data_IF_389311043646
#
_entry.id   IF_389311043646
#
_cell.length_a   1.000
_cell.length_b   1.000
_cell.length_c   1.000
_cell.angle_alpha   90.00
_cell.angle_beta   90.00
_cell.angle_gamma   90.00
#
_symmetry.space_group_name_H-M   'P 1'
#
loop_
_entity.id
_entity.type
_entity.pdbx_description
1 polymer ?
#
# COMPACT_ATOMS: atom_id res chain seq x y z
N UNK A 1 -0.35 13.33 24.83
CA UNK A 1 -0.89 15.05 23.61
C UNK A 1 -2.23 14.25 23.10
N UNK A 2 -3.55 14.54 23.74
CA UNK A 2 -4.99 13.69 22.98
C UNK A 2 -5.18 14.28 21.34
N UNK A 3 -5.36 13.46 20.70
CA UNK A 3 -5.70 13.81 19.48
C UNK A 3 -6.69 15.53 19.58
N UNK A 4 -5.70 15.91 19.64
CA UNK A 4 -6.57 17.80 19.55
C UNK A 4 -7.72 17.67 18.93
N UNK A 5 -8.80 18.10 19.07
CA UNK A 5 -10.22 18.37 18.39
C UNK A 5 -9.64 19.29 17.29
N UNK A 6 -8.93 19.30 16.41
CA UNK A 6 -8.59 20.28 15.76
C UNK A 6 -10.00 20.21 14.37
N UNK A 7 -10.46 21.62 14.99
CA UNK A 7 -11.56 22.02 14.07
C UNK A 7 -10.54 21.66 12.55
N UNK A 8 -11.51 20.80 11.55
CA UNK A 8 -10.89 20.77 10.33
C UNK A 8 -10.56 22.24 9.70
N UNK A 9 -9.08 21.90 9.46
CA UNK A 9 -8.53 23.68 8.47
C UNK A 9 -9.30 22.95 7.42
N UNK A 10 -9.48 24.20 6.92
CA UNK A 10 -9.67 24.15 4.94
C UNK A 10 -8.10 23.54 4.70
N UNK A 11 -7.12 24.09 4.76
CA UNK A 11 -5.93 23.63 4.52
C UNK A 11 -5.15 22.54 4.88
N UNK A 12 -6.13 21.33 5.77
CA UNK A 12 -5.71 20.22 5.84
C UNK A 12 -7.33 19.11 4.73
N UNK A 13 -8.05 19.85 4.41
CA UNK A 13 -8.97 19.31 3.02
C UNK A 13 -9.03 19.62 2.09
N UNK A 14 -7.87 20.42 1.76
CA UNK A 14 -7.28 20.84 0.28
C UNK A 14 -5.56 19.51 0.01
N UNK A 15 -5.04 19.74 1.29
CA UNK A 15 -4.45 18.72 1.04
C UNK A 15 -4.33 17.42 1.12
N UNK A 16 -5.28 17.26 1.99
CA UNK A 16 -5.74 15.52 1.41
C UNK A 16 -6.52 15.85 0.29
N UNK A 17 -6.98 16.38 -0.66
CA UNK A 17 -7.36 16.84 -1.87
C UNK A 17 -6.58 16.55 -2.71
N UNK A 18 -5.14 16.86 -2.72
CA UNK A 18 -3.66 17.50 -3.32
C UNK A 18 -3.26 16.03 -3.60
N UNK A 19 -3.44 15.19 -2.31
CA UNK A 19 -2.45 13.99 -1.94
C UNK A 19 -3.33 12.59 -2.49
N UNK A 20 -4.67 12.47 -2.54
CA UNK A 20 -5.14 11.87 -2.76
C UNK A 20 -5.45 11.96 -4.85
N UNK A 21 -5.54 13.38 -5.28
CA UNK A 21 -5.35 13.16 -6.75
C UNK A 21 -3.58 12.99 -7.09
N UNK A 22 -2.60 13.30 -6.52
CA UNK A 22 -1.35 12.78 -6.57
C UNK A 22 -1.38 11.31 -6.74
N UNK A 23 -2.17 10.52 -6.05
CA UNK A 23 -2.30 9.32 -6.07
C UNK A 23 -3.03 8.35 -7.11
N UNK A 24 -4.04 9.13 -7.42
CA UNK A 24 -4.91 8.48 -8.34
C UNK A 24 -4.43 8.85 -10.24
N UNK A 25 -3.17 10.01 -10.29
CA UNK A 25 -2.49 10.37 -11.14
C UNK A 25 -1.25 9.30 -11.55
N UNK A 26 -0.90 8.80 -9.82
CA UNK A 26 -0.02 7.78 -10.37
C UNK A 26 -0.18 6.59 -10.75
N UNK A 27 -1.56 6.36 -10.01
CA UNK A 27 -2.30 4.59 -10.02
C UNK A 27 -3.48 4.70 -11.47
N UNK A 28 -3.44 5.67 -12.47
CA UNK A 28 -3.77 5.61 -13.83
C UNK A 28 -2.59 5.03 -14.56
N UNK A 29 -1.20 6.22 -14.31
CA UNK A 29 -0.32 5.85 -15.51
C UNK A 29 0.58 5.47 -15.13
N UNK A 30 1.35 5.03 -14.16
CA UNK A 30 1.98 3.90 -13.79
C UNK A 30 0.98 2.40 -14.05
N UNK A 31 -0.30 2.39 -13.67
CA UNK A 31 -1.04 1.11 -13.76
C UNK A 31 -0.95 0.79 -15.09
N UNK A 32 -1.49 1.91 -15.88
CA UNK A 32 -0.82 1.60 -17.57
C UNK A 32 0.16 1.46 -17.65
N UNK A 33 0.77 1.95 -17.67
CA UNK A 33 2.10 2.07 -17.57
C UNK A 33 2.96 0.22 -17.92
N UNK A 34 3.03 -0.04 -16.64
CA UNK A 34 2.93 -1.55 -15.77
C UNK A 34 2.10 -2.40 -16.72
N UNK A 35 0.95 -2.15 -17.05
CA UNK A 35 -0.38 -2.79 -17.74
C UNK A 35 0.89 -3.13 -19.37
N UNK A 36 0.60 -1.91 -20.18
CA UNK A 36 1.34 -2.32 -21.25
C UNK A 36 2.75 -2.86 -21.73
N UNK A 37 3.85 -2.70 -20.66
CA UNK A 37 5.11 -2.87 -20.16
C UNK A 37 4.83 -5.21 -19.85
N UNK A 38 3.88 -5.15 -19.85
CA UNK A 38 4.11 -6.63 -19.39
C UNK A 38 4.79 -7.07 -17.98
N UNK A 39 5.16 -5.88 -17.26
CA UNK A 39 6.06 -6.38 -15.86
C UNK A 39 4.82 -6.80 -15.31
N UNK A 40 5.65 -7.97 -14.58
CA UNK A 40 4.62 -9.21 -13.29
C UNK A 40 4.88 -8.09 -12.32
N UNK A 41 4.09 -8.53 -11.47
CA UNK A 41 3.99 -7.98 -9.69
C UNK A 41 3.58 -6.19 -10.23
N UNK A 42 3.03 -6.51 -10.90
CA UNK A 42 2.28 -4.47 -10.48
C UNK A 42 1.74 -4.46 -9.94
N UNK A 43 0.71 -4.68 -8.78
CA UNK A 43 0.12 -4.56 -7.31
C UNK A 43 1.36 -3.82 -6.23
N UNK A 44 2.40 -4.74 -6.40
CA UNK A 44 3.54 -4.57 -5.62
C UNK A 44 3.89 -2.86 -5.91
N UNK A 45 4.33 -2.82 -6.73
CA UNK A 45 5.10 -1.65 -7.12
C UNK A 45 4.26 -0.62 -7.06
N UNK A 46 2.35 -0.58 -7.20
CA UNK A 46 1.25 0.61 -6.92
C UNK A 46 1.42 0.88 -5.64
N UNK A 47 1.65 -0.21 -4.75
CA UNK A 47 1.32 -0.39 -3.14
C UNK A 47 2.24 0.21 -2.87
N UNK A 48 3.70 -0.25 -3.12
CA UNK A 48 4.94 0.60 -2.51
C UNK A 48 4.62 1.98 -2.60
N UNK A 49 4.13 2.51 -3.85
CA UNK A 49 4.29 4.01 -4.49
C UNK A 49 3.22 4.65 -3.14
N UNK A 50 1.96 3.82 -2.96
CA UNK A 50 0.59 4.13 -2.19
C UNK A 50 1.22 4.19 -0.73
N UNK A 51 1.74 3.16 -0.31
CA UNK A 51 2.18 3.13 1.03
C UNK A 51 3.45 4.58 1.14
N UNK A 52 4.08 4.90 0.55
CA UNK A 52 4.81 6.35 0.45
C UNK A 52 4.19 7.05 0.72
N UNK A 53 2.92 7.25 -0.58
CA UNK A 53 2.31 8.70 -0.45
C UNK A 53 1.32 8.54 1.22
N UNK A 54 0.56 7.52 1.39
CA UNK A 54 0.36 7.58 2.79
C UNK A 54 0.51 7.58 3.96
N UNK A 55 1.42 7.38 3.61
CA UNK A 55 2.40 7.97 5.01
C UNK A 55 2.88 9.28 5.35
N UNK A 56 3.48 9.15 3.94
CA UNK A 56 3.77 11.23 3.98
C UNK A 56 3.13 12.02 4.16
N UNK A 57 1.47 11.55 3.83
CA UNK A 57 0.23 12.14 4.03
C UNK A 57 -0.42 12.23 5.43
N UNK A 58 -0.12 11.18 5.74
CA UNK A 58 -0.78 11.37 7.57
C UNK A 58 0.32 11.88 8.38
N UNK A 59 2.03 11.95 8.20
CA UNK A 59 2.61 12.69 8.39
C UNK A 59 2.16 14.98 8.57
N UNK A 60 1.41 14.62 7.55
CA UNK A 60 1.55 16.44 7.07
C UNK A 60 0.13 16.66 7.57
N UNK A 61 -0.81 15.54 7.21
CA UNK A 61 -2.60 15.80 7.72
C UNK A 61 -2.76 14.70 8.85
N UNK A 62 -3.26 15.31 10.41
CA UNK A 62 -3.29 14.57 11.69
C UNK A 62 -4.62 14.90 11.64
N UNK A 63 -5.61 14.58 11.02
CA UNK A 63 -7.16 14.00 11.14
C UNK A 63 -7.30 13.06 11.35
N UNK A 64 -8.19 12.26 11.67
CA UNK A 64 -9.08 11.34 11.78
C UNK A 64 -9.20 11.19 10.18
N UNK A 65 -9.32 9.82 9.66
CA UNK A 65 -9.96 9.50 8.79
C UNK A 65 -9.33 9.82 7.14
N UNK A 66 -8.44 10.74 7.67
CA UNK A 66 -7.91 11.49 6.31
C UNK A 66 -7.25 10.72 5.26
N UNK A 67 -6.40 9.73 5.55
CA UNK A 67 -6.07 8.34 4.89
C UNK A 67 -7.18 8.17 4.10
N UNK A 68 -8.49 7.66 4.43
CA UNK A 68 -9.59 6.93 3.87
C UNK A 68 -10.12 8.09 3.12
N UNK A 69 -9.88 9.49 2.75
CA UNK A 69 -10.87 10.55 1.97
C UNK A 69 -9.66 10.54 1.03
N UNK A 70 -7.89 10.23 1.73
CA UNK A 70 -7.27 10.07 0.43
C UNK A 70 -7.26 9.14 -0.80
N UNK A 71 -7.82 7.53 -0.38
CA UNK A 71 -8.08 6.44 -0.49
C UNK A 71 -9.35 6.97 -1.77
N UNK A 72 -10.21 7.61 -1.08
CA UNK A 72 -11.64 7.96 -1.57
C UNK A 72 -11.80 8.54 -3.00
N UNK A 73 -10.93 9.52 -2.78
CA UNK A 73 -10.45 10.49 -4.06
C UNK A 73 -9.66 9.97 -4.99
N UNK A 74 -8.80 9.10 -5.00
CA UNK A 74 -8.02 8.34 -5.59
C UNK A 74 -8.60 6.90 -6.36
N UNK A 75 -9.74 6.59 -5.50
CA UNK A 75 -10.51 5.23 -6.45
C UNK A 75 -11.70 5.90 -6.80
N UNK A 76 -12.29 7.08 -6.92
CA UNK A 76 -13.12 7.80 -7.72
C UNK A 76 -12.30 8.45 -8.99
N UNK A 77 -11.24 8.96 -8.97
CA UNK A 77 -10.39 9.40 -10.50
C UNK A 77 -9.88 8.16 -10.90
N UNK A 78 -9.72 7.62 -10.53
CA UNK A 78 -9.13 5.59 -10.92
C UNK A 78 -10.88 4.74 -11.71
N UNK A 79 -11.63 5.11 -11.23
CA UNK A 79 -13.30 4.52 -12.19
C UNK A 79 -13.14 5.79 -12.79
N UNK A 80 -13.73 6.99 -12.75
CA UNK A 80 -13.78 8.19 -13.64
C UNK A 80 -12.77 7.79 -14.92
N UNK A 81 -11.69 7.56 -14.74
CA UNK A 81 -10.66 8.20 -15.89
C UNK A 81 -10.70 6.07 -16.66
N UNK A 82 -11.06 5.25 -16.42
CA UNK A 82 -10.53 3.77 -16.88
C UNK A 82 -12.15 3.73 -17.41
N UNK A 83 -13.67 4.68 -17.24
CA UNK A 83 -14.74 4.29 -17.76
C UNK A 83 -14.81 3.14 -17.30
N UNK A 84 -14.88 2.28 -16.45
CA UNK A 84 -14.94 0.78 -16.13
C UNK A 84 -15.10 0.77 -14.67
N UNK A 85 -16.18 0.46 -13.51
CA UNK A 85 -16.11 0.20 -12.88
C UNK A 85 -15.66 -1.21 -11.83
N UNK A 86 -13.95 -1.26 -11.94
CA UNK A 86 -12.98 -2.65 -11.98
C UNK A 86 -13.33 -3.26 -10.10
N UNK A 87 -13.56 -3.89 -9.82
CA UNK A 87 -14.17 -3.87 -8.11
C UNK A 87 -12.47 -4.51 -7.61
N UNK A 88 -12.30 -4.52 -8.17
CA UNK A 88 -10.51 -5.34 -7.92
C UNK A 88 -9.24 -4.54 -7.45
N UNK A 89 -9.26 -3.49 -8.01
CA UNK A 89 -8.56 -2.15 -8.18
C UNK A 89 -8.81 -1.35 -7.13
N UNK A 90 -10.55 -1.00 -7.10
CA UNK A 90 -11.08 0.00 -6.43
C UNK A 90 -10.48 -0.53 -4.66
N UNK A 91 -11.25 -1.53 -4.59
CA UNK A 91 -10.88 -2.60 -3.31
C UNK A 91 -9.23 -2.20 -2.95
N UNK A 92 -8.22 -2.34 -3.47
CA UNK A 92 -7.43 -2.51 -3.29
C UNK A 92 -7.19 -1.12 -2.70
N UNK A 93 -7.18 -0.34 -3.75
CA UNK A 93 -6.82 1.50 -3.40
C UNK A 93 -7.72 1.18 -1.81
N UNK A 94 -8.43 1.18 -1.67
CA UNK A 94 -9.40 1.25 -0.16
C UNK A 94 -8.89 0.54 1.18
N UNK A 95 -8.67 -0.74 0.67
CA UNK A 95 -8.41 -1.03 1.31
C UNK A 95 -7.04 -1.25 1.78
N UNK A 96 -5.88 -0.49 0.85
CA UNK A 96 -4.74 -0.01 1.74
C UNK A 96 -4.67 1.36 2.37
N UNK A 97 -5.72 2.20 2.27
CA UNK A 97 -5.95 3.64 2.47
C UNK A 97 -6.49 3.31 4.42
N UNK A 98 -7.39 1.85 3.92
CA UNK A 98 -8.03 1.92 5.62
C UNK A 98 -7.11 1.47 6.52
N UNK A 99 -6.15 -0.08 6.08
CA UNK A 99 -4.91 -0.30 6.87
C UNK A 99 -4.40 0.64 7.24
N UNK A 100 -3.61 1.53 6.59
CA UNK A 100 -3.03 2.59 7.30
C UNK A 100 -3.49 3.81 7.95
N UNK A 101 -4.72 3.78 7.65
CA UNK A 101 -5.50 4.50 8.62
C UNK A 101 -5.59 4.03 10.22
N UNK A 102 -6.22 2.84 10.25
CA UNK A 102 -6.30 2.12 10.77
C UNK A 102 -5.43 1.83 12.26
N UNK A 103 -3.84 1.53 11.42
CA UNK A 103 -2.75 1.81 11.95
C UNK A 103 -2.06 2.99 13.15
N UNK A 104 -2.52 3.99 11.83
CA UNK A 104 -2.69 5.60 12.84
C UNK A 104 -3.68 6.13 13.43
N UNK A 105 -4.57 5.42 13.44
CA UNK A 105 -5.65 5.35 14.82
C UNK A 105 -5.33 5.04 15.68
N UNK A 106 -4.78 4.08 15.73
CA UNK A 106 -4.00 2.75 16.93
C UNK A 106 -2.43 3.89 17.71
N UNK A 107 -1.87 4.23 16.85
CA UNK A 107 -0.70 4.36 16.75
C UNK A 107 -0.38 5.64 16.01
N UNK A 108 0.28 6.85 17.13
CA UNK A 108 0.43 7.99 16.55
C UNK A 108 1.30 7.91 15.58
N UNK A 109 1.59 8.78 14.53
CA UNK A 109 2.81 9.02 13.68
C UNK A 109 3.95 9.11 14.12
N UNK A 110 4.94 8.13 13.99
CA UNK A 110 6.33 7.87 14.36
C UNK A 110 6.78 7.11 13.70
N UNK A 111 7.84 7.30 13.35
CA UNK A 111 8.89 6.09 12.47
C UNK A 111 8.55 4.91 12.71
N UNK A 112 8.61 4.30 13.87
CA UNK A 112 8.18 2.99 14.07
C UNK A 112 6.76 3.01 13.63
N UNK A 113 5.68 3.64 13.84
CA UNK A 113 4.32 3.57 13.02
C UNK A 113 4.52 3.76 12.33
N UNK A 114 5.11 4.53 11.68
CA UNK A 114 5.09 4.37 9.86
C UNK A 114 6.02 3.02 9.43
N UNK A 115 6.77 2.36 9.95
CA UNK A 115 7.41 1.09 9.08
C UNK A 115 6.16 0.58 9.86
N UNK A 116 5.48 0.27 11.00
CA UNK A 116 4.38 -0.94 10.75
C UNK A 116 3.24 -0.47 9.26
N UNK A 117 3.06 0.27 9.36
CA UNK A 117 2.07 0.79 8.40
C UNK A 117 2.30 0.26 7.07
N UNK A 118 3.56 1.11 6.42
CA UNK A 118 4.38 0.29 5.08
C UNK A 118 4.10 -1.14 5.20
N UNK A 119 4.66 -1.90 6.44
CA UNK A 119 4.88 -3.35 6.22
C UNK A 119 3.22 -3.62 5.90
N UNK A 120 2.53 -3.17 6.46
CA UNK A 120 1.09 -4.10 6.86
C UNK A 120 0.44 -3.33 5.15
N UNK A 121 0.40 -2.14 4.80
CA UNK A 121 0.25 -2.09 3.43
C UNK A 121 0.66 -3.05 2.36
N UNK A 122 1.72 -3.17 2.15
CA UNK A 122 2.72 -3.72 1.34
C UNK A 122 2.02 -5.34 1.51
N UNK A 123 1.84 -6.07 2.86
CA UNK A 123 1.68 -7.57 3.59
C UNK A 123 0.32 -7.45 2.99
N UNK A 124 -0.80 -6.46 2.78
CA UNK A 124 -1.99 -6.93 2.68
C UNK A 124 -2.26 -7.01 0.85
N UNK A 125 -1.56 -6.25 0.31
CA UNK A 125 -1.02 -6.33 -0.93
C UNK A 125 -1.21 -7.58 -1.31
N UNK A 126 0.06 -7.88 -0.88
CA UNK A 126 0.48 -9.83 -1.32
C UNK A 126 -0.72 -10.90 -0.56
N UNK A 127 -0.97 -10.42 0.25
CA UNK A 127 -2.26 -11.34 0.82
C UNK A 127 -3.69 -11.24 -0.04
N UNK A 128 -4.03 -10.50 -0.51
CA UNK A 128 -5.05 -9.59 -1.22
C UNK A 128 -4.71 -10.69 -2.72
N UNK A 129 -3.61 -10.50 -3.55
CA UNK A 129 -3.13 -11.29 -4.82
C UNK A 129 -3.26 -12.39 -4.07
N UNK A 130 -2.74 -13.39 -3.39
CA UNK A 130 -2.94 -14.59 -3.04
C UNK A 130 -4.58 -15.39 -2.48
N UNK A 131 -4.92 -14.03 -2.02
CA UNK A 131 -6.45 -14.50 -1.54
C UNK A 131 -7.61 -14.61 -3.10
N UNK A 132 -7.10 -13.45 -3.96
CA UNK A 132 -7.70 -13.57 -5.36
C UNK A 132 -7.26 -15.05 -6.12
N UNK A 133 -6.00 -15.03 -6.04
CA UNK A 133 -5.60 -16.63 -6.78
C UNK A 133 -6.05 -18.09 -5.96
N UNK A 134 -6.57 -17.68 -4.74
CA UNK A 134 -7.51 -18.91 -4.06
C UNK A 134 -9.14 -18.98 -4.49
N UNK A 135 -9.09 -17.99 -4.81
CA UNK A 135 -10.63 -17.68 -4.87
C UNK A 135 -11.16 -18.12 -6.22
N UNK A 136 -10.32 -17.77 -7.24
CA UNK A 136 -10.62 -18.33 -8.38
C UNK A 136 -9.37 -19.63 -9.12
N UNK A 137 -8.87 -20.20 -7.95
CA UNK A 137 -8.08 -21.68 -8.51
C UNK A 137 -8.15 -21.97 -7.68
N UNK A 138 -8.86 -21.75 -6.23
CA UNK A 138 -9.09 -23.00 -5.49
C UNK A 138 -7.66 -23.60 -4.89
N UNK A 139 -7.31 -24.47 -4.00
CA UNK A 139 -6.57 -24.97 -3.32
C UNK A 139 -5.58 -25.73 -4.32
N UNK A 140 -6.05 -26.13 -5.60
CA UNK A 140 -4.96 -26.23 -6.76
C UNK A 140 -4.54 -25.76 -6.89
N UNK A 141 -4.17 -24.02 -6.95
CA UNK A 141 -2.80 -23.46 -6.98
C UNK A 141 -1.74 -23.24 -5.76
N UNK A 142 -2.28 -24.67 -4.64
CA UNK A 142 -0.78 -24.65 -4.01
C UNK A 142 -0.20 -25.75 -4.36
N UNK A 143 -1.21 -26.94 -4.88
CA UNK A 143 -0.80 -27.90 -5.58
C UNK A 143 0.03 -27.44 -6.88
N UNK A 144 -0.38 -26.48 -7.37
CA UNK A 144 0.37 -26.06 -8.59
C UNK A 144 1.83 -25.22 -8.27
N UNK A 145 1.72 -24.85 -7.23
CA UNK A 145 3.11 -24.61 -6.89
C UNK A 145 4.23 -25.71 -6.37
N UNK A 146 3.48 -26.63 -5.19
CA UNK A 146 4.70 -27.42 -5.39
C UNK A 146 5.07 -28.60 -6.37
N UNK A 147 4.26 -28.82 -7.53
CA UNK A 147 4.69 -29.18 -8.43
C UNK A 147 5.68 -28.69 -9.61
N UNK A 148 5.61 -26.70 -9.49
CA UNK A 148 6.42 -26.18 -10.00
C UNK A 148 7.70 -26.23 -9.57
N UNK A 149 7.44 -26.04 -7.90
CA UNK A 149 8.47 -25.97 -7.34
C UNK A 149 9.68 -27.25 -7.31
N UNK A 150 8.70 -28.31 -6.94
CA UNK A 150 9.50 -29.72 -6.93
C UNK A 150 10.33 -29.74 -8.14
N UNK A 151 9.85 -29.50 -9.42
CA UNK A 151 10.26 -29.20 -10.79
C UNK A 151 11.87 -28.74 -10.66
N UNK A 152 11.72 -27.46 -10.06
CA UNK A 152 12.63 -26.57 -10.23
C UNK A 152 14.00 -27.06 -8.72
N UNK A 153 13.62 -27.73 -8.06
CA UNK A 153 14.13 -28.48 -6.84
C UNK A 153 14.52 -29.48 -6.72
N UNK A 154 14.71 -30.31 -8.06
CA UNK A 154 14.87 -31.76 -7.81
C UNK A 154 15.74 -32.32 -7.09
N UNK A 155 16.33 -31.65 -6.78
CA UNK A 155 17.67 -32.23 -5.78
C UNK A 155 17.36 -31.45 -4.54
N UNK A 156 16.29 -31.38 -3.71
CA UNK A 156 15.74 -31.40 -2.62
C UNK A 156 14.83 -32.29 -2.08
N UNK A 157 15.16 -33.68 -2.13
CA UNK A 157 14.16 -34.62 -1.03
C UNK A 157 14.13 -33.71 0.00
N UNK A 158 12.52 -32.92 0.19
CA UNK A 158 12.01 -32.74 1.24
C UNK A 158 10.77 -33.55 1.52
N UNK A 159 10.91 -34.18 3.08
CA UNK A 159 9.88 -34.65 3.97
C UNK A 159 9.00 -33.91 3.96
N UNK A 160 7.84 -34.41 4.56
CA UNK A 160 6.69 -33.82 5.10
C UNK A 160 6.00 -32.67 5.20
N UNK A 161 6.99 -31.04 4.82
CA UNK A 161 6.67 -29.49 4.11
C UNK A 161 6.40 -29.24 2.87
N UNK A 162 5.19 -29.03 2.69
CA UNK A 162 4.46 -27.88 1.53
C UNK A 162 5.88 -27.16 0.82
N UNK A 163 6.82 -27.11 0.25
CA UNK A 163 8.03 -25.93 -0.45
C UNK A 163 7.13 -24.40 -0.83
N UNK A 164 6.15 -24.72 -1.49
CA UNK A 164 4.97 -24.23 -1.65
C UNK A 164 5.33 -22.77 -0.41
N UNK A 165 4.76 -23.21 0.71
CA UNK A 165 4.50 -22.65 2.09
C UNK A 165 5.63 -21.89 2.40
N UNK A 166 6.93 -22.55 2.51
CA UNK A 166 8.53 -21.89 2.84
C UNK A 166 8.53 -21.15 1.52
N UNK A 167 8.48 -20.78 -0.13
CA UNK A 167 8.82 -19.81 -0.71
C UNK A 167 7.44 -18.58 -0.20
N UNK A 168 6.52 -18.96 -0.23
CA UNK A 168 5.26 -18.18 0.32
C UNK A 168 5.73 -16.99 0.81
N UNK A 169 6.36 -18.06 2.15
CA UNK A 169 6.64 -17.38 3.91
C UNK A 169 7.77 -16.50 3.48
N UNK A 170 8.52 -16.49 2.62
CA UNK A 170 9.87 -15.99 2.27
C UNK A 170 9.34 -14.70 1.93
N UNK A 171 8.66 -15.08 0.54
CA UNK A 171 8.00 -13.59 -0.14
C UNK A 171 7.30 -13.03 1.04
N UNK A 172 6.33 -13.27 1.77
CA UNK A 172 6.06 -12.41 2.65
C UNK A 172 6.59 -11.78 3.83
N UNK A 173 7.67 -12.34 3.82
CA UNK A 173 8.59 -11.55 5.05
C UNK A 173 9.47 -10.52 3.90
N UNK A 174 10.36 -10.69 2.83
CA UNK A 174 10.56 -9.64 1.63
C UNK A 174 9.09 -8.56 1.75
N UNK A 175 7.81 -9.00 1.85
CA UNK A 175 7.01 -7.82 1.81
C UNK A 175 7.04 -6.91 3.03
N UNK A 176 7.24 -7.47 4.43
CA UNK A 176 6.89 -6.64 5.62
C UNK A 176 8.30 -6.27 5.29
N UNK A 177 9.71 -6.69 4.92
CA UNK A 177 10.95 -5.93 4.93
C UNK A 177 11.28 -4.65 4.13
N UNK A 178 10.44 -4.81 2.72
CA UNK A 178 10.32 -3.75 1.84
C UNK A 178 9.53 -2.78 2.51
N UNK A 179 8.18 -2.78 2.76
CA UNK A 179 7.25 -2.10 3.44
C UNK A 179 7.56 -0.97 4.59
N UNK A 180 8.51 -1.62 5.42
CA UNK A 180 9.22 -1.58 6.47
C UNK A 180 10.02 -0.29 6.37
N UNK A 181 10.90 -0.29 5.24
CA UNK A 181 12.08 0.64 4.22
C UNK A 181 11.03 1.66 3.73
N UNK A 182 9.80 1.45 2.59
CA UNK A 182 8.97 2.22 2.83
C UNK A 182 8.35 3.24 3.59
N UNK A 183 7.75 2.60 4.57
CA UNK A 183 7.32 3.43 5.79
C UNK A 183 8.19 4.68 6.16
N UNK A 184 9.28 3.93 6.56
CA UNK A 184 10.50 4.79 6.50
C UNK A 184 10.51 5.98 6.17
N UNK A 185 11.25 5.69 4.99
CA UNK A 185 10.95 6.65 3.59
C UNK A 185 9.64 7.47 3.43
N UNK A 186 8.29 7.27 3.71
CA UNK A 186 7.45 8.02 3.52
C UNK A 186 7.40 9.19 5.13
N UNK A 187 7.77 8.46 5.95
CA UNK A 187 8.02 9.26 7.43
C UNK A 187 9.16 10.14 7.00
N UNK A 188 10.06 10.07 6.51
CA UNK A 188 11.37 11.08 6.30
C UNK A 188 10.85 12.27 5.25
N UNK A 189 10.19 11.93 4.24
CA UNK A 189 9.89 12.51 3.37
C UNK A 189 8.29 13.65 4.03
N UNK A 190 7.88 13.08 4.67
CA UNK A 190 6.54 13.98 5.52
C UNK A 190 7.16 15.12 6.45
N UNK A 191 8.04 14.19 7.25
CA UNK A 191 8.96 15.61 8.18
C UNK A 191 10.21 16.69 6.97
N UNK A 192 10.84 16.36 5.81
CA UNK A 192 11.04 17.06 4.96
C UNK A 192 10.11 18.27 4.35
N UNK A 193 9.06 17.57 4.14
CA UNK A 193 7.83 19.18 3.71
C UNK A 193 7.25 19.49 4.71
N UNK A 194 7.52 19.49 5.70
CA UNK A 194 6.82 20.30 6.87
C UNK A 194 7.73 20.90 6.83
N UNK A 195 9.28 20.91 7.27
CA UNK A 195 10.35 21.98 7.05
C UNK A 195 10.02 22.68 6.33
N UNK A 196 9.76 22.32 4.72
CA UNK A 196 9.83 23.28 3.38
C UNK A 196 8.72 24.21 3.78
N UNK A 197 7.23 23.58 4.13
CA UNK A 197 6.52 24.55 4.29
C UNK A 197 6.65 25.45 5.70
N UNK A 198 7.15 25.21 6.34
CA UNK A 198 7.62 25.89 7.48
C UNK A 198 8.46 27.63 7.09
N UNK A 199 9.20 26.94 6.05
CA UNK A 199 10.61 27.86 5.62
C UNK A 199 9.78 29.14 4.74
N UNK A 200 8.20 28.33 4.05
CA UNK A 200 7.91 29.71 3.17
C UNK A 200 6.40 30.01 3.53
N UNK A 201 6.60 29.92 5.07
CA UNK A 201 5.71 30.47 6.24
C UNK A 201 6.31 31.79 6.46
N UNK A 202 7.49 31.60 7.21
CA UNK A 202 8.29 32.31 7.78
C UNK A 202 9.96 33.31 6.72
N UNK A 203 9.56 33.38 5.78
CA UNK A 203 10.14 34.04 4.54
C UNK A 203 9.16 35.00 3.62
#
# INVERSE_FOLDING_TARGET
>A
MKFVENNLSKTDIYRSAVFGVVWGIIEITAGNALHLAKIPFRGFLLSFIAAIILVTAKGIIQYKGSLIVIGIICATLKTATTGAFLINPIAAILLESFVAELIFLFLRITPFSSIVAGSAVLLYTFLHSLAAQLFFFGVDIITFYDKTFSTLFSNIESHDFSIAIVVLSIYGILHIFVGGIVGLTGYRFSKRTLKHIEQLQNG
#
